data_IF_092057020846
#
_entry.id   IF_092057020846
#
_cell.length_a   1.000
_cell.length_b   1.000
_cell.length_c   1.000
_cell.angle_alpha   90.00
_cell.angle_beta   90.00
_cell.angle_gamma   90.00
#
_symmetry.space_group_name_H-M   'P 1'
#
loop_
_entity.id
_entity.type
_entity.pdbx_description
1 polymer ?
#
# COMPACT_ATOMS: atom_id res chain seq x y z
N UNK A 1 -11.90 34.58 -91.38
CA UNK A 1 -11.31 35.90 -92.17
C UNK A 1 -11.00 36.88 -90.74
N UNK A 2 -10.06 37.80 -91.34
CA UNK A 2 -8.70 38.51 -90.31
C UNK A 2 -7.89 37.79 -89.33
N UNK A 3 -6.69 38.00 -89.60
CA UNK A 3 -5.33 37.87 -89.05
C UNK A 3 -4.95 39.15 -88.37
N UNK A 4 -4.41 38.92 -87.49
CA UNK A 4 -3.31 40.05 -87.76
C UNK A 4 -2.52 39.99 -86.12
N UNK A 5 -1.07 40.10 -86.46
CA UNK A 5 0.05 40.21 -85.87
C UNK A 5 0.72 40.00 -84.70
N UNK A 6 1.88 38.92 -84.56
CA UNK A 6 2.56 39.07 -84.00
C UNK A 6 3.32 40.37 -83.20
N UNK A 7 3.68 40.55 -82.51
CA UNK A 7 5.06 41.46 -81.63
C UNK A 7 5.22 40.18 -80.86
N UNK A 8 6.59 40.04 -80.89
CA UNK A 8 7.55 39.75 -80.13
C UNK A 8 8.58 40.85 -78.80
N UNK A 9 8.04 40.71 -77.69
CA UNK A 9 9.07 41.40 -76.51
C UNK A 9 10.16 40.59 -77.08
N UNK A 10 11.28 41.38 -76.27
CA UNK A 10 12.98 41.36 -76.37
C UNK A 10 13.11 40.94 -75.24
N UNK A 11 14.52 40.18 -74.98
CA UNK A 11 15.18 39.68 -73.49
C UNK A 11 14.82 40.74 -72.57
N UNK A 12 14.58 40.98 -71.51
CA UNK A 12 14.96 41.67 -70.61
C UNK A 12 15.81 41.47 -69.15
N UNK A 13 17.15 41.89 -69.50
CA UNK A 13 17.98 41.27 -68.48
C UNK A 13 17.57 41.01 -67.13
N UNK A 14 18.26 39.42 -66.98
CA UNK A 14 18.55 39.06 -65.50
C UNK A 14 19.31 40.15 -64.81
N UNK A 15 18.60 40.89 -63.91
CA UNK A 15 19.35 41.54 -62.66
C UNK A 15 18.94 40.71 -61.93
N UNK A 16 20.19 39.93 -61.09
CA UNK A 16 20.27 39.17 -60.02
C UNK A 16 19.52 39.77 -59.00
N UNK A 17 18.72 39.15 -58.27
CA UNK A 17 18.13 40.00 -56.89
C UNK A 17 19.33 39.18 -55.72
N UNK A 18 20.00 39.67 -55.55
CA UNK A 18 20.69 39.65 -54.59
C UNK A 18 19.94 40.55 -53.29
N UNK A 19 18.88 39.74 -52.92
CA UNK A 19 18.16 40.65 -51.80
C UNK A 19 18.68 39.61 -50.39
N UNK A 20 19.85 40.87 -49.72
CA UNK A 20 20.70 40.12 -48.61
C UNK A 20 19.28 40.71 -47.54
N UNK A 21 19.54 39.09 -46.96
CA UNK A 21 18.85 39.25 -45.77
C UNK A 21 18.66 40.40 -44.98
N UNK A 22 16.94 41.04 -44.64
CA UNK A 22 16.70 42.11 -43.87
C UNK A 22 17.20 42.07 -42.81
N UNK A 23 18.29 43.30 -42.86
CA UNK A 23 18.83 43.09 -41.52
C UNK A 23 17.79 44.64 -40.56
N UNK A 24 17.15 43.17 -40.09
CA UNK A 24 15.82 44.56 -39.03
C UNK A 24 16.84 45.20 -37.78
N UNK A 25 16.36 46.35 -38.33
CA UNK A 25 16.78 47.59 -37.07
C UNK A 25 16.89 47.30 -35.63
N UNK A 26 17.87 47.75 -34.76
CA UNK A 26 17.94 47.64 -33.43
C UNK A 26 16.63 46.56 -32.62
N UNK A 27 15.49 47.67 -33.23
CA UNK A 27 13.91 47.49 -32.36
C UNK A 27 14.04 45.70 -32.76
N UNK A 28 13.85 45.69 -34.05
CA UNK A 28 13.71 44.03 -33.92
C UNK A 28 14.70 43.00 -33.74
N UNK A 29 15.89 43.29 -33.39
CA UNK A 29 16.73 42.49 -32.63
C UNK A 29 16.16 42.31 -31.11
N UNK A 30 15.73 43.62 -30.11
CA UNK A 30 15.42 43.43 -29.02
C UNK A 30 14.13 43.13 -29.01
N UNK A 31 13.08 42.74 -29.91
CA UNK A 31 11.81 41.94 -30.25
C UNK A 31 12.07 40.77 -30.35
N UNK A 32 12.85 40.15 -30.97
CA UNK A 32 13.75 38.79 -31.10
C UNK A 32 14.10 38.24 -30.01
N UNK A 33 15.14 38.64 -29.59
CA UNK A 33 15.69 38.36 -27.92
C UNK A 33 14.77 38.16 -27.36
N UNK A 34 13.47 39.04 -26.32
CA UNK A 34 12.50 39.30 -25.97
C UNK A 34 11.59 38.03 -26.35
N UNK A 35 11.57 38.03 -27.36
CA UNK A 35 10.41 36.62 -27.93
C UNK A 35 11.04 35.16 -27.29
N UNK A 36 12.53 35.39 -27.67
CA UNK A 36 13.25 33.69 -27.26
C UNK A 36 13.45 33.94 -25.56
N UNK A 37 13.39 34.99 -25.03
CA UNK A 37 13.62 34.80 -23.24
C UNK A 37 11.82 34.16 -23.08
N UNK A 38 10.90 34.90 -23.50
CA UNK A 38 9.88 35.00 -23.46
C UNK A 38 9.15 33.07 -23.80
N UNK A 39 9.84 32.44 -24.86
CA UNK A 39 9.58 31.23 -24.92
C UNK A 39 10.60 30.23 -24.09
N UNK A 40 11.84 30.90 -23.99
CA UNK A 40 12.42 30.09 -23.03
C UNK A 40 12.38 29.78 -21.52
N UNK A 41 11.10 31.25 -21.14
CA UNK A 41 10.72 30.45 -19.87
C UNK A 41 9.56 30.00 -20.16
N UNK A 42 8.25 29.71 -20.75
CA UNK A 42 7.55 29.16 -20.96
C UNK A 42 8.08 28.00 -21.24
N UNK A 43 9.08 27.29 -21.99
CA UNK A 43 9.35 26.18 -22.05
C UNK A 43 9.83 25.53 -20.65
N UNK A 44 10.81 26.52 -19.85
CA UNK A 44 11.27 26.02 -18.29
C UNK A 44 9.75 25.47 -17.56
N UNK A 45 8.55 26.47 -17.67
CA UNK A 45 7.57 26.25 -16.37
C UNK A 45 6.81 25.52 -17.09
N UNK A 46 6.18 25.00 -18.44
CA UNK A 46 5.86 24.05 -19.36
C UNK A 46 6.73 22.17 -18.61
N UNK A 47 8.21 22.65 -18.77
CA UNK A 47 8.41 21.23 -18.55
C UNK A 47 8.59 21.26 -16.98
N UNK A 48 8.76 22.49 -15.59
CA UNK A 48 8.47 21.99 -14.39
C UNK A 48 7.07 22.06 -14.39
N UNK A 49 6.03 22.28 -14.71
CA UNK A 49 4.14 21.45 -14.50
C UNK A 49 3.92 20.45 -14.88
N UNK A 50 4.73 19.42 -16.54
CA UNK A 50 4.56 18.66 -16.68
C UNK A 50 5.14 17.47 -16.17
N UNK A 51 6.49 17.58 -14.75
CA UNK A 51 6.90 16.98 -14.20
C UNK A 51 5.88 17.00 -12.89
N UNK A 52 4.96 17.58 -12.43
CA UNK A 52 4.55 18.38 -10.98
C UNK A 52 3.11 16.99 -11.54
N UNK A 53 2.72 17.19 -12.68
CA UNK A 53 1.51 16.33 -13.23
C UNK A 53 1.75 14.98 -13.32
N UNK A 54 3.44 14.58 -13.46
CA UNK A 54 4.10 12.84 -13.56
C UNK A 54 3.93 12.55 -12.07
N UNK A 55 4.55 13.37 -11.64
CA UNK A 55 4.86 12.94 -9.99
C UNK A 55 3.25 12.30 -9.27
N UNK A 56 2.60 13.51 -9.52
CA UNK A 56 0.97 13.19 -9.34
C UNK A 56 0.55 12.14 -9.69
N UNK A 57 0.47 12.07 -11.15
CA UNK A 57 -0.19 10.23 -11.18
C UNK A 57 0.12 9.39 -10.70
N UNK A 58 1.96 9.53 -10.64
CA UNK A 58 2.39 8.11 -9.63
C UNK A 58 1.45 8.07 -8.25
N UNK A 59 1.51 9.29 -7.70
CA UNK A 59 1.29 9.26 -6.36
C UNK A 59 -0.51 8.93 -6.44
N UNK A 60 -1.23 9.36 -7.19
CA UNK A 60 -2.49 8.91 -7.42
C UNK A 60 -2.38 7.11 -7.63
N UNK A 61 -1.68 6.59 -8.33
CA UNK A 61 -1.79 5.41 -8.98
C UNK A 61 -1.44 4.65 -7.35
N UNK A 62 -0.43 5.10 -6.82
CA UNK A 62 -0.13 4.17 -5.64
C UNK A 62 -1.26 4.76 -3.95
N UNK A 63 -1.82 6.00 -4.64
CA UNK A 63 -3.10 6.15 -3.39
C UNK A 63 -4.44 4.88 -4.24
N UNK A 64 -4.43 4.53 -4.68
CA UNK A 64 -5.68 3.28 -5.96
C UNK A 64 -5.15 2.38 -5.50
N UNK A 65 -4.15 1.77 -5.36
CA UNK A 65 -3.71 0.48 -4.64
C UNK A 65 -3.86 0.68 -3.24
N UNK A 66 -3.78 1.66 -2.35
CA UNK A 66 -4.45 1.60 -0.95
C UNK A 66 -5.60 1.41 -0.52
N UNK A 67 -6.22 2.27 -1.59
CA UNK A 67 -7.56 1.95 -1.31
C UNK A 67 -8.06 0.58 -2.02
N UNK A 68 -7.48 -0.41 -2.76
CA UNK A 68 -8.28 -1.22 -2.75
C UNK A 68 -7.34 -2.77 -1.93
N UNK A 69 -6.52 -2.05 -1.26
CA UNK A 69 -6.25 -3.31 0.09
C UNK A 69 -7.28 -2.90 1.20
N UNK A 70 -7.23 -1.50 1.10
CA UNK A 70 -8.43 -0.66 1.95
C UNK A 70 -9.83 -1.93 2.45
N UNK A 71 -10.31 -1.92 1.19
CA UNK A 71 -11.47 -2.43 0.28
C UNK A 71 -11.28 -4.13 1.00
N UNK A 72 -10.25 -4.82 0.68
CA UNK A 72 -10.22 -6.01 1.14
C UNK A 72 -10.08 -6.48 2.78
N UNK A 73 -9.75 -5.20 3.09
CA UNK A 73 -9.96 -5.37 4.91
C UNK A 73 -10.91 -5.69 5.54
N UNK A 74 -11.69 -4.14 4.47
CA UNK A 74 -12.86 -4.23 5.10
C UNK A 74 -14.09 -5.56 4.68
N UNK A 75 -13.82 -6.23 3.87
CA UNK A 75 -14.23 -7.26 3.25
C UNK A 75 -13.94 -8.54 4.48
N UNK A 76 -13.11 -8.82 5.31
CA UNK A 76 -12.57 -9.49 6.26
C UNK A 76 -13.11 -9.28 7.69
N UNK A 77 -13.18 -7.27 7.50
CA UNK A 77 -13.72 -7.10 9.29
C UNK A 77 -14.96 -7.48 9.15
N UNK A 78 -15.86 -7.14 7.82
CA UNK A 78 -17.25 -7.60 7.17
C UNK A 78 -17.41 -9.17 7.83
N UNK A 79 -16.71 -10.27 7.44
CA UNK A 79 -17.06 -11.14 7.71
C UNK A 79 -16.73 -11.69 9.26
N UNK A 80 -15.60 -11.07 9.61
CA UNK A 80 -15.14 -11.42 10.74
C UNK A 80 -16.57 -10.85 11.96
N UNK A 81 -17.22 -9.77 11.70
CA UNK A 81 -18.60 -9.00 11.95
C UNK A 81 -20.04 -10.27 12.45
N UNK A 82 -20.23 -11.00 10.85
CA UNK A 82 -20.79 -12.32 10.40
C UNK A 82 -20.77 -13.18 11.82
N UNK A 83 -19.66 -13.39 11.97
CA UNK A 83 -19.14 -14.63 12.54
C UNK A 83 -19.45 -14.44 14.17
N UNK A 84 -19.26 -13.07 14.39
CA UNK A 84 -19.67 -12.64 16.01
C UNK A 84 -21.20 -12.82 15.97
N UNK A 85 -21.67 -12.38 14.94
CA UNK A 85 -23.17 -12.19 15.28
C UNK A 85 -23.61 -13.86 15.49
N UNK A 86 -23.44 -14.86 14.49
CA UNK A 86 -23.30 -16.17 14.69
C UNK A 86 -23.39 -17.26 15.97
N UNK A 87 -22.20 -16.69 16.56
CA UNK A 87 -21.47 -16.84 17.90
C UNK A 87 -22.38 -16.46 19.04
N UNK A 88 -22.86 -15.40 18.86
CA UNK A 88 -23.53 -14.74 20.09
C UNK A 88 -24.72 -15.35 19.78
N UNK A 89 -25.33 -15.64 18.60
CA UNK A 89 -26.66 -16.54 18.82
C UNK A 89 -26.47 -17.82 19.48
N UNK A 90 -25.53 -18.48 19.09
CA UNK A 90 -25.29 -19.40 19.89
C UNK A 90 -25.36 -19.39 21.25
N UNK A 91 -24.54 -18.49 21.98
CA UNK A 91 -24.18 -18.07 22.97
C UNK A 91 -25.88 -18.14 23.38
N UNK A 92 -26.76 -17.20 23.03
CA UNK A 92 -27.91 -16.82 23.58
C UNK A 92 -28.80 -18.46 23.89
N UNK A 93 -28.65 -19.56 23.15
CA UNK A 93 -28.98 -20.97 23.19
C UNK A 93 -28.28 -21.63 24.32
N UNK A 94 -26.91 -20.99 24.33
CA UNK A 94 -26.33 -21.85 25.83
C UNK A 94 -27.20 -21.27 26.64
N UNK A 95 -27.21 -20.21 27.35
CA UNK A 95 -27.61 -19.78 28.53
C UNK A 95 -28.98 -20.04 28.25
N UNK A 96 -29.49 -20.43 27.38
CA UNK A 96 -31.21 -21.05 27.67
C UNK A 96 -31.12 -22.23 28.30
N UNK A 97 -30.44 -23.30 27.77
CA UNK A 97 -29.66 -24.57 28.24
C UNK A 97 -29.78 -24.34 29.30
N UNK A 98 -28.64 -23.86 29.54
CA UNK A 98 -28.21 -23.43 31.08
C UNK A 98 -29.13 -23.34 32.17
N UNK A 99 -29.89 -22.49 31.68
CA UNK A 99 -31.38 -21.75 32.84
C UNK A 99 -32.58 -23.02 33.10
N UNK A 100 -32.76 -23.71 31.87
CA UNK A 100 -33.58 -24.65 31.76
C UNK A 100 -32.65 -25.84 32.88
N UNK A 101 -31.17 -25.91 32.56
CA UNK A 101 -30.82 -27.35 33.32
C UNK A 101 -30.60 -26.76 35.09
N UNK A 102 -30.49 -25.79 35.29
CA UNK A 102 -30.66 -24.81 36.72
C UNK A 102 -31.95 -24.99 37.25
N UNK A 103 -33.03 -24.69 36.75
CA UNK A 103 -34.65 -24.52 37.10
C UNK A 103 -34.71 -26.26 37.47
N UNK A 104 -34.31 -27.63 36.30
CA UNK A 104 -34.23 -28.80 36.89
C UNK A 104 -33.53 -29.01 38.35
N UNK A 105 -32.38 -28.14 38.84
CA UNK A 105 -32.09 -28.73 39.82
C UNK A 105 -32.81 -28.34 40.48
N UNK A 106 -33.27 -27.00 40.80
CA UNK A 106 -34.36 -26.80 41.46
C UNK A 106 -35.10 -27.50 41.93
N UNK A 107 -35.75 -27.92 41.25
CA UNK A 107 -36.82 -29.17 41.46
C UNK A 107 -36.43 -30.62 42.05
N UNK A 108 -34.96 -30.83 42.09
CA UNK A 108 -34.26 -32.15 42.61
C UNK A 108 -33.88 -31.87 43.97
N UNK A 109 -33.59 -30.30 44.04
CA UNK A 109 -33.63 -29.52 45.21
C UNK A 109 -34.71 -29.62 46.65
N UNK A 110 -35.37 -29.68 46.02
CA UNK A 110 -36.99 -28.95 46.49
C UNK A 110 -37.33 -31.07 46.84
N UNK A 111 -36.77 -31.42 46.14
CA UNK A 111 -37.45 -33.55 46.16
C UNK A 111 -36.40 -34.12 47.43
N UNK A 112 -35.09 -33.41 47.59
CA UNK A 112 -34.44 -33.48 48.58
C UNK A 112 -34.46 -32.88 50.01
N UNK A 113 -35.16 -31.91 50.24
CA UNK A 113 -35.95 -31.25 51.45
C UNK A 113 -36.83 -31.89 51.95
N UNK A 114 -37.95 -32.34 50.91
CA UNK A 114 -38.88 -33.59 51.85
C UNK A 114 -38.46 -34.56 52.16
N UNK A 115 -37.31 -35.36 51.47
CA UNK A 115 -36.69 -36.54 52.17
C UNK A 115 -35.93 -36.69 53.22
N UNK A 116 -35.18 -35.37 53.44
CA UNK A 116 -34.82 -34.91 54.57
C UNK A 116 -35.76 -35.06 56.11
N UNK A 117 -37.38 -33.69 55.81
CA UNK A 117 -38.26 -34.01 56.74
C UNK A 117 -38.59 -35.21 57.07
N UNK A 118 -38.59 -36.51 56.29
CA UNK A 118 -39.07 -37.91 56.12
C UNK A 118 -38.06 -38.43 57.23
N UNK A 119 -36.63 -38.28 56.80
CA UNK A 119 -35.44 -39.29 57.42
C UNK A 119 -35.84 -38.32 59.13
N UNK A 120 -35.80 -36.93 59.48
CA UNK A 120 -35.86 -36.32 60.31
C UNK A 120 -37.14 -36.84 61.19
N UNK A 121 -38.37 -36.99 60.71
CA UNK A 121 -39.62 -37.47 61.73
C UNK A 121 -39.30 -39.37 61.72
N UNK A 122 -38.76 -40.14 61.29
CA UNK A 122 -38.30 -41.18 61.36
C UNK A 122 -37.34 -41.80 62.18
N UNK A 123 -36.25 -40.84 62.60
CA UNK A 123 -35.45 -40.22 63.32
C UNK A 123 -36.19 -40.34 65.18
N UNK A 124 -37.03 -39.43 64.37
CA UNK A 124 -37.79 -38.90 65.44
C UNK A 124 -38.52 -39.77 66.17
N UNK A 125 -39.08 -40.54 65.80
CA UNK A 125 -40.03 -41.60 66.35
C UNK A 125 -38.92 -42.47 66.70
N UNK A 126 -37.96 -43.07 66.34
CA UNK A 126 -36.91 -43.66 66.28
C UNK A 126 -36.50 -43.58 67.58
N UNK A 127 -36.29 -41.99 68.13
CA UNK A 127 -35.78 -41.96 70.01
C UNK A 127 -37.33 -41.84 70.65
N UNK A 128 -37.97 -41.58 70.07
CA UNK A 128 -39.48 -42.21 71.02
C UNK A 128 -39.48 -43.54 71.72
N UNK A 129 -39.42 -44.63 70.30
CA UNK A 129 -39.20 -45.71 70.75
C UNK A 129 -37.76 -46.59 71.94
N UNK A 130 -37.25 -45.97 71.53
CA UNK A 130 -35.65 -46.30 72.40
C UNK A 130 -35.89 -45.69 73.53
N UNK A 131 -36.44 -44.07 74.04
CA UNK A 131 -36.60 -43.80 75.32
C UNK A 131 -37.89 -44.98 76.23
N UNK A 132 -38.86 -45.44 75.16
CA UNK A 132 -39.74 -46.29 75.98
C UNK A 132 -39.31 -47.63 76.07
N UNK A 133 -38.36 -48.08 75.31
CA UNK A 133 -37.37 -49.44 75.78
C UNK A 133 -36.97 -49.11 76.91
N UNK A 134 -36.04 -48.11 77.28
CA UNK A 134 -35.13 -47.72 77.93
C UNK A 134 -36.12 -47.61 79.62
N UNK A 135 -37.13 -47.39 79.49
CA UNK A 135 -38.41 -47.01 80.47
C UNK A 135 -38.62 -48.33 80.61
N UNK A 136 -39.48 -49.52 79.90
CA UNK A 136 -39.42 -50.76 79.68
C UNK A 136 -38.19 -51.65 80.45
N UNK A 137 -37.03 -51.67 80.02
CA UNK A 137 -35.90 -51.83 80.24
C UNK A 137 -35.54 -51.82 81.97
N UNK A 138 -35.79 -50.47 82.25
CA UNK A 138 -35.58 -49.90 83.50
C UNK A 138 -36.57 -50.51 84.36
N UNK A 139 -38.01 -50.63 84.20
CA UNK A 139 -38.88 -51.12 85.26
C UNK A 139 -38.43 -52.90 85.25
N UNK A 140 -38.14 -53.54 84.17
CA UNK A 140 -37.83 -54.82 84.21
C UNK A 140 -36.89 -55.07 85.03
N UNK A 141 -35.49 -54.36 85.34
CA UNK A 141 -34.53 -54.32 86.12
C UNK A 141 -34.71 -54.35 87.31
N UNK A 142 -35.65 -53.19 87.76
CA UNK A 142 -36.26 -52.88 89.02
C UNK A 142 -36.75 -54.45 89.63
N UNK A 143 -37.73 -54.85 88.67
CA UNK A 143 -38.20 -55.84 88.98
C UNK A 143 -37.76 -57.71 89.17
N UNK A 144 -36.60 -57.77 88.05
CA UNK A 144 -35.93 -58.06 88.47
C UNK A 144 -34.74 -58.47 90.15
N UNK A 145 -34.37 -57.38 90.28
CA UNK A 145 -33.82 -56.88 91.53
C UNK A 145 -34.86 -57.50 92.90
N UNK A 146 -35.95 -57.15 92.78
CA UNK A 146 -36.91 -57.29 93.59
C UNK A 146 -37.09 -58.92 94.10
N UNK A 147 -36.88 -59.76 92.79
CA UNK A 147 -36.94 -61.09 92.38
C UNK A 147 -35.55 -62.18 93.59
N UNK A 148 -35.02 -61.11 93.79
CA UNK A 148 -33.26 -61.77 94.45
C UNK A 148 -32.63 -62.49 93.65
N UNK A 149 -32.44 -63.38 94.16
CA UNK A 149 -31.58 -64.32 93.11
C UNK A 149 -32.16 -65.06 92.33
N UNK A 150 -33.63 -65.60 92.27
CA UNK A 150 -34.21 -65.91 90.74
C UNK A 150 -34.24 -64.92 89.97
N UNK A 151 -34.08 -63.51 89.90
CA UNK A 151 -33.85 -62.52 88.98
C UNK A 151 -33.01 -62.50 88.63
N UNK A 152 -31.49 -62.75 88.59
CA UNK A 152 -30.45 -62.12 88.44
C UNK A 152 -29.89 -62.17 87.12
N UNK A 153 -30.86 -63.86 86.42
CA UNK A 153 -29.98 -63.68 85.07
C UNK A 153 -30.90 -62.44 84.19
N UNK A 154 -32.83 -62.47 84.63
CA UNK A 154 -33.27 -61.01 84.06
C UNK A 154 -32.56 -59.81 84.37
N UNK A 155 -32.31 -59.66 84.71
CA UNK A 155 -31.41 -58.18 85.54
C UNK A 155 -30.40 -58.01 84.21
N UNK A 156 -29.54 -58.83 84.13
CA UNK A 156 -28.50 -58.99 83.22
C UNK A 156 -29.26 -58.54 81.69
N UNK A 157 -30.20 -58.80 81.11
CA UNK A 157 -30.97 -58.62 80.35
C UNK A 157 -30.90 -57.30 80.20
N UNK A 158 -32.34 -56.98 81.47
CA UNK A 158 -32.49 -55.81 81.41
C UNK A 158 -31.60 -54.24 81.29
N UNK A 159 -30.75 -54.96 81.92
CA UNK A 159 -29.49 -54.09 81.78
C UNK A 159 -29.10 -53.50 80.09
N UNK A 160 -28.60 -54.88 79.85
CA UNK A 160 -28.04 -54.92 78.60
C UNK A 160 -29.20 -54.36 77.21
N UNK A 161 -30.55 -54.51 77.23
CA UNK A 161 -31.61 -53.70 76.32
C UNK A 161 -31.70 -52.50 76.89
N UNK A 162 -31.19 -51.98 78.09
CA UNK A 162 -30.95 -50.61 78.47
C UNK A 162 -30.69 -49.63 78.31
N UNK A 163 -28.99 -50.46 78.11
CA UNK A 163 -27.82 -49.85 76.95
C UNK A 163 -28.52 -49.53 76.01
N UNK A 164 -28.46 -50.96 74.95
CA UNK A 164 -28.64 -50.78 73.73
C UNK A 164 -29.93 -49.52 73.80
N UNK A 165 -31.10 -49.85 74.24
CA UNK A 165 -31.64 -48.36 73.59
C UNK A 165 -31.25 -46.94 73.78
N UNK A 166 -29.99 -46.55 74.77
CA UNK A 166 -29.29 -45.88 75.13
C UNK A 166 -28.44 -45.32 74.20
N UNK A 167 -27.94 -46.77 73.43
CA UNK A 167 -27.04 -46.06 71.72
C UNK A 167 -27.99 -45.89 71.03
N UNK A 168 -29.19 -46.48 70.82
CA UNK A 168 -29.75 -45.78 69.61
C UNK A 168 -30.56 -44.64 69.33
N UNK A 169 -30.86 -44.28 70.91
CA UNK A 169 -31.34 -42.39 71.42
C UNK A 169 -30.22 -41.74 71.03
N UNK A 170 -28.54 -42.00 71.08
CA UNK A 170 -27.81 -40.98 70.97
C UNK A 170 -27.61 -41.20 69.10
N UNK A 171 -27.64 -42.66 68.95
CA UNK A 171 -27.52 -42.54 67.20
C UNK A 171 -28.25 -42.01 66.50
N UNK A 172 -29.69 -41.81 67.07
CA UNK A 172 -30.67 -41.12 66.26
C UNK A 172 -30.33 -39.82 66.44
N UNK A 173 -30.18 -39.41 67.68
CA UNK A 173 -29.96 -38.43 68.03
C UNK A 173 -28.66 -37.10 66.95
N UNK A 174 -27.82 -38.06 66.47
CA UNK A 174 -26.89 -37.87 65.87
C UNK A 174 -27.55 -37.51 64.36
N UNK A 175 -28.19 -38.48 64.06
CA UNK A 175 -29.13 -38.44 62.39
C UNK A 175 -29.75 -37.18 62.55
N UNK A 176 -30.58 -36.90 63.36
CA UNK A 176 -31.17 -35.68 63.59
C UNK A 176 -29.79 -34.49 63.37
N UNK A 177 -29.45 -34.33 64.05
CA UNK A 177 -28.18 -33.06 63.85
C UNK A 177 -27.42 -33.03 62.87
N UNK A 178 -27.36 -34.21 61.91
CA UNK A 178 -26.56 -34.75 60.77
C UNK A 178 -27.43 -34.04 59.55
N UNK A 179 -29.11 -34.14 59.67
CA UNK A 179 -30.21 -33.67 58.76
C UNK A 179 -30.49 -32.82 58.92
N UNK A 180 -30.24 -31.80 60.22
CA UNK A 180 -30.28 -30.28 60.37
C UNK A 180 -29.24 -29.40 59.60
N UNK A 181 -27.73 -30.35 59.74
CA UNK A 181 -26.74 -29.61 58.89
C UNK A 181 -27.13 -29.80 57.19
N UNK A 182 -27.70 -30.87 57.03
CA UNK A 182 -28.22 -30.91 55.47
C UNK A 182 -28.77 -29.75 54.92
N UNK A 183 -30.11 -29.55 56.06
CA UNK A 183 -31.15 -29.14 55.61
C UNK A 183 -30.47 -27.50 55.36
N UNK A 184 -29.43 -27.26 56.07
CA UNK A 184 -29.08 -25.19 56.56
C UNK A 184 -28.38 -25.70 54.99
N UNK A 185 -27.30 -26.43 54.97
CA UNK A 185 -26.63 -26.46 53.56
C UNK A 185 -27.61 -26.58 51.96
N UNK A 186 -28.86 -26.84 51.93
CA UNK A 186 -29.75 -27.47 51.31
C UNK A 186 -30.87 -25.79 50.55
N UNK A 187 -31.19 -25.52 52.16
CA UNK A 187 -31.56 -23.93 51.99
C UNK A 187 -30.67 -22.93 51.26
N UNK A 188 -29.28 -23.29 51.54
CA UNK A 188 -28.51 -21.90 51.12
C UNK A 188 -28.50 -22.25 49.79
N UNK A 189 -28.19 -23.60 49.23
CA UNK A 189 -28.22 -24.20 47.87
C UNK A 189 -29.55 -23.54 47.08
N UNK A 190 -30.71 -23.68 47.85
CA UNK A 190 -31.47 -23.64 47.51
C UNK A 190 -32.03 -21.85 47.08
N UNK A 191 -31.61 -20.93 47.98
CA UNK A 191 -31.32 -19.86 47.85
C UNK A 191 -30.97 -19.12 46.43
N UNK A 192 -29.38 -19.49 46.07
CA UNK A 192 -28.98 -19.48 45.58
C UNK A 192 -29.28 -19.93 43.62
N UNK A 193 -29.78 -20.99 44.21
CA UNK A 193 -30.43 -21.49 42.17
C UNK A 193 -31.86 -21.06 42.16
N UNK A 194 -32.53 -20.71 43.20
CA UNK A 194 -33.58 -20.31 42.96
C UNK A 194 -34.25 -19.24 42.31
N UNK A 195 -35.23 -19.31 41.77
CA UNK A 195 -36.01 -17.81 40.62
C UNK A 195 -37.25 -17.32 41.72
N UNK A 196 -36.60 -16.51 41.96
CA UNK A 196 -37.57 -15.69 42.65
C UNK A 196 -38.62 -14.53 42.39
N UNK A 197 -39.68 -15.04 42.30
CA UNK A 197 -41.09 -14.19 41.46
C UNK A 197 -41.43 -13.13 42.51
N UNK A 198 -41.19 -13.02 44.10
CA UNK A 198 -41.54 -12.42 44.85
C UNK A 198 -41.04 -11.13 45.38
N UNK A 199 -40.12 -10.50 44.52
CA UNK A 199 -39.63 -9.22 44.35
C UNK A 199 -38.17 -9.02 45.59
N UNK A 200 -37.45 -10.16 46.02
CA UNK A 200 -36.86 -10.44 47.24
C UNK A 200 -35.50 -10.92 46.59
N UNK A 201 -35.27 -10.74 45.14
CA UNK A 201 -34.05 -10.76 44.52
C UNK A 201 -34.05 -12.34 44.09
N UNK A 202 -33.45 -12.46 42.52
CA UNK A 202 -33.09 -13.44 42.03
C UNK A 202 -31.78 -14.05 42.59
N UNK A 203 -31.66 -15.18 42.35
CA UNK A 203 -30.64 -16.28 43.37
C UNK A 203 -29.59 -15.85 42.16
N UNK A 204 -28.21 -15.49 42.91
CA UNK A 204 -26.99 -15.16 42.21
C UNK A 204 -26.49 -15.93 40.50
N UNK A 205 -26.89 -17.21 40.76
CA UNK A 205 -26.76 -17.95 39.52
C UNK A 205 -27.30 -17.33 38.14
N UNK A 206 -29.16 -17.09 38.28
CA UNK A 206 -29.84 -16.25 37.78
C UNK A 206 -29.20 -14.90 37.00
N UNK A 207 -28.76 -13.99 38.17
CA UNK A 207 -28.64 -12.74 38.00
C UNK A 207 -27.40 -12.82 37.21
N UNK A 208 -26.47 -14.24 37.57
CA UNK A 208 -25.11 -13.98 36.60
C UNK A 208 -25.24 -14.28 35.42
N UNK A 209 -26.84 -15.19 34.85
CA UNK A 209 -27.45 -15.73 33.60
C UNK A 209 -27.76 -14.47 33.16
N UNK A 210 -28.74 -13.57 33.73
CA UNK A 210 -29.20 -12.50 33.11
C UNK A 210 -28.32 -11.34 32.40
N UNK A 211 -27.08 -11.15 33.38
CA UNK A 211 -25.70 -10.74 32.85
C UNK A 211 -25.58 -11.09 31.47
N UNK A 212 -24.98 -11.97 31.69
CA UNK A 212 -24.77 -12.82 30.41
C UNK A 212 -25.39 -12.19 28.59
N UNK A 213 -26.91 -12.65 28.96
CA UNK A 213 -28.01 -12.08 28.19
C UNK A 213 -27.61 -10.81 27.76
N UNK A 214 -27.33 -9.95 28.71
CA UNK A 214 -27.31 -8.02 28.49
C UNK A 214 -25.75 -8.03 27.30
N UNK A 215 -24.77 -9.12 27.82
CA UNK A 215 -23.44 -8.63 27.57
C UNK A 215 -23.57 -9.40 26.27
N UNK A 216 -24.11 -10.38 25.68
CA UNK A 216 -24.93 -10.38 24.32
C UNK A 216 -25.11 -9.47 23.49
N UNK A 217 -26.37 -9.15 24.16
CA UNK A 217 -27.08 -8.10 23.45
C UNK A 217 -26.41 -6.52 23.18
N UNK A 218 -25.31 -6.47 23.99
CA UNK A 218 -24.32 -5.26 24.17
C UNK A 218 -23.53 -5.63 22.77
N UNK A 219 -23.42 -6.95 22.89
CA UNK A 219 -22.03 -7.09 21.66
C UNK A 219 -22.68 -7.60 20.14
N UNK A 220 -24.12 -7.94 19.97
CA UNK A 220 -24.71 -7.66 18.87
C UNK A 220 -24.88 -6.35 18.55
N UNK A 221 -25.78 -5.49 19.65
CA UNK A 221 -25.68 -4.37 18.93
C UNK A 221 -24.47 -3.40 18.62
N UNK A 222 -23.01 -3.61 18.94
CA UNK A 222 -21.92 -2.96 18.93
C UNK A 222 -21.55 -3.88 17.29
N UNK A 223 -21.90 -4.87 17.11
CA UNK A 223 -21.96 -6.08 16.06
C UNK A 223 -22.35 -5.08 14.31
N UNK A 224 -23.99 -4.88 14.75
CA UNK A 224 -24.47 -4.46 13.92
C UNK A 224 -24.35 -2.88 13.68
N UNK A 225 -23.98 -2.34 14.43
CA UNK A 225 -22.90 -0.59 14.41
C UNK A 225 -22.21 -0.74 13.53
N UNK A 226 -21.12 -2.11 13.48
CA UNK A 226 -19.50 -2.20 12.91
C UNK A 226 -20.43 -2.42 11.72
N UNK A 227 -21.32 -3.15 11.47
CA UNK A 227 -21.69 -3.45 10.16
C UNK A 227 -22.21 -2.31 9.58
N UNK A 228 -22.50 -1.55 9.85
CA UNK A 228 -23.24 -0.09 9.27
C UNK A 228 -21.98 0.98 8.58
N UNK A 229 -21.04 0.76 9.66
CA UNK A 229 -20.08 1.29 9.46
C UNK A 229 -19.13 1.19 8.32
N UNK A 230 -19.10 -0.73 8.32
CA UNK A 230 -18.36 -0.86 7.32
C UNK A 230 -19.29 -0.66 6.14
N UNK A 231 -19.95 -1.13 6.09
CA UNK A 231 -21.26 -0.58 4.64
C UNK A 231 -20.93 0.95 4.18
N UNK A 232 -20.82 1.61 5.09
CA UNK A 232 -20.32 3.31 4.87
C UNK A 232 -19.34 3.64 4.27
N UNK A 233 -18.42 2.78 4.67
CA UNK A 233 -16.73 3.36 4.46
C UNK A 233 -16.58 2.02 2.99
N UNK A 234 -17.48 1.48 2.73
CA UNK A 234 -17.53 0.48 1.16
C UNK A 234 -18.08 1.57 0.03
N UNK A 235 -18.97 2.53 0.70
CA UNK A 235 -19.59 3.14 -0.72
C UNK A 235 -18.38 4.47 -0.59
N UNK A 236 -17.99 4.64 0.56
CA UNK A 236 -17.14 5.85 0.37
C UNK A 236 -15.50 5.80 -0.54
N UNK A 237 -15.16 4.26 -0.34
CA UNK A 237 -14.05 3.49 -1.25
C UNK A 237 -14.61 3.93 -2.69
N UNK A 238 -15.74 3.36 -3.00
CA UNK A 238 -16.32 3.74 -4.26
C UNK A 238 -16.68 5.08 -5.17
N UNK A 239 -16.68 6.00 -4.17
CA UNK A 239 -16.42 7.60 -4.48
C UNK A 239 -15.24 8.09 -4.57
N UNK A 240 -14.50 7.42 -4.06
CA UNK A 240 -12.66 7.66 -4.13
C UNK A 240 -12.23 7.39 -5.62
N UNK A 241 -12.21 5.83 -5.48
CA UNK A 241 -12.37 5.00 -6.77
C UNK A 241 -12.34 6.10 -7.91
N UNK A 242 -13.70 6.55 -8.08
CA UNK A 242 -14.72 7.28 -8.92
C UNK A 242 -13.81 8.77 -9.34
N UNK A 243 -13.54 9.49 -8.14
CA UNK A 243 -12.98 10.25 -8.00
C UNK A 243 -10.89 10.54 -8.84
N UNK A 244 -11.00 9.38 -8.51
CA UNK A 244 -9.07 9.05 -8.74
C UNK A 244 -9.11 9.01 -10.46
N UNK A 245 -10.49 8.14 -10.87
CA UNK A 245 -10.48 8.05 -12.33
C UNK A 245 -10.33 9.15 -13.22
N UNK A 246 -11.46 10.29 -12.56
CA UNK A 246 -11.86 11.68 -12.85
C UNK A 246 -10.76 12.58 -12.69
N UNK A 247 -9.83 12.40 -11.68
CA UNK A 247 -8.31 13.23 -11.29
C UNK A 247 -7.28 12.39 -12.71
N UNK A 248 -7.17 11.08 -13.06
CA UNK A 248 -6.19 10.67 -13.81
C UNK A 248 -6.76 11.21 -15.26
N UNK A 249 -7.70 11.23 -15.51
CA UNK A 249 -8.22 11.65 -16.79
C UNK A 249 -8.08 13.70 -16.91
N UNK A 250 -8.79 14.09 -15.98
CA UNK A 250 -7.67 15.84 -15.67
C UNK A 250 -6.48 15.67 -15.82
N UNK A 251 -5.16 14.93 -15.06
CA UNK A 251 -4.05 14.62 -15.64
C UNK A 251 -3.39 14.62 -16.45
N UNK A 252 -4.22 13.37 -17.41
CA UNK A 252 -3.71 13.66 -18.90
C UNK A 252 -4.05 14.34 -19.40
N UNK A 253 -5.28 14.97 -19.61
CA UNK A 253 -5.27 16.10 -20.43
C UNK A 253 -4.60 17.25 -20.18
N UNK A 254 -4.34 17.74 -18.58
CA UNK A 254 -2.98 18.70 -18.56
C UNK A 254 -1.51 18.51 -19.00
N UNK A 255 -1.34 17.14 -18.96
CA UNK A 255 -0.36 16.78 -19.46
C UNK A 255 -0.32 16.80 -21.36
N UNK A 256 -1.22 16.48 -21.61
CA UNK A 256 -1.36 17.08 -23.21
C UNK A 256 -1.11 18.29 -23.78
N UNK A 257 -1.55 19.44 -22.70
CA UNK A 257 -1.53 20.37 -22.89
C UNK A 257 -0.29 21.22 -22.43
N UNK A 258 0.22 20.83 -21.74
CA UNK A 258 1.52 21.32 -21.25
C UNK A 258 3.24 20.69 -22.17
N UNK A 259 2.91 19.41 -23.05
CA UNK A 259 2.98 19.10 -24.14
C UNK A 259 3.06 20.09 -25.23
N UNK A 260 1.98 20.31 -25.22
CA UNK A 260 1.46 21.42 -26.73
C UNK A 260 2.24 22.98 -26.32
N UNK A 261 2.38 23.70 -24.74
CA UNK A 261 3.21 24.26 -24.51
C UNK A 261 4.67 24.13 -24.96
N UNK A 262 5.27 23.23 -24.67
CA UNK A 262 6.61 22.86 -24.76
C UNK A 262 6.77 22.82 -25.82
N UNK A 263 5.83 22.12 -27.01
CA UNK A 263 6.31 22.06 -28.25
C UNK A 263 6.12 24.11 -29.10
N UNK A 264 5.51 24.51 -28.95
CA UNK A 264 4.86 26.01 -29.27
C UNK A 264 6.70 26.93 -28.77
N UNK A 265 7.02 26.72 -27.17
CA UNK A 265 8.20 27.42 -27.05
C UNK A 265 9.61 26.58 -28.15
N UNK A 266 9.31 25.57 -28.05
CA UNK A 266 10.94 24.96 -28.83
C UNK A 266 10.57 25.44 -30.53
N UNK A 267 9.41 25.54 -31.09
CA UNK A 267 9.22 26.23 -31.93
C UNK A 267 9.68 27.42 -32.35
N UNK A 268 8.95 28.17 -30.86
CA UNK A 268 9.53 29.50 -31.24
C UNK A 268 11.08 30.32 -31.20
N UNK A 269 11.82 29.38 -30.00
CA UNK A 269 12.98 29.57 -30.32
C UNK A 269 13.58 28.91 -31.48
N UNK A 270 13.08 27.74 -32.21
CA UNK A 270 13.74 27.19 -33.66
C UNK A 270 13.39 28.30 -34.67
N UNK A 271 12.34 29.00 -34.46
CA UNK A 271 12.40 30.49 -35.59
C UNK A 271 12.73 31.25 -35.12
N UNK A 272 13.08 32.03 -33.86
CA UNK A 272 13.90 32.97 -33.68
C UNK A 272 15.25 32.59 -33.92
N UNK A 273 16.25 31.62 -33.61
CA UNK A 273 17.08 30.92 -34.13
C UNK A 273 17.49 30.74 -35.76
N UNK A 274 16.49 30.58 -36.56
CA UNK A 274 16.75 30.38 -38.13
C UNK A 274 16.67 32.02 -38.68
N UNK A 275 16.14 33.19 -37.49
CA UNK A 275 16.37 34.82 -38.24
C UNK A 275 17.69 35.03 -38.43
N UNK A 276 18.56 34.02 -37.79
CA UNK A 276 19.93 34.60 -38.28
C UNK A 276 20.48 35.83 -36.64
N UNK A 277 19.51 35.52 -35.95
CA UNK A 277 19.95 36.58 -34.36
C UNK A 277 20.75 35.85 -33.49
N UNK A 278 21.93 36.35 -33.00
CA UNK A 278 22.24 35.20 -31.67
C UNK A 278 21.77 35.67 -30.68
N UNK A 279 20.95 34.74 -30.02
CA UNK A 279 20.74 34.27 -29.09
C UNK A 279 21.11 33.78 -27.67
N UNK A 280 21.13 33.53 -26.35
CA UNK A 280 21.98 32.85 -25.57
C UNK A 280 21.82 31.88 -25.73
N UNK A 281 21.02 30.95 -26.82
CA UNK A 281 21.51 29.54 -27.09
C UNK A 281 21.78 29.27 -28.42
N UNK A 282 22.22 30.46 -29.14
CA UNK A 282 23.23 30.21 -30.47
C UNK A 282 24.58 29.45 -30.52
N UNK A 283 25.28 29.69 -29.43
CA UNK A 283 26.86 29.43 -28.90
C UNK A 283 26.54 27.58 -28.76
N UNK A 284 25.49 27.19 -27.90
CA UNK A 284 25.41 25.96 -27.70
C UNK A 284 24.66 24.95 -28.86
N UNK A 285 23.93 25.65 -29.43
CA UNK A 285 23.46 25.08 -31.21
C UNK A 285 24.80 24.90 -31.89
N UNK A 286 25.64 25.49 -32.01
CA UNK A 286 26.94 25.98 -32.51
C UNK A 286 27.47 24.87 -32.44
N UNK A 287 27.70 24.64 -30.82
CA UNK A 287 28.95 23.96 -30.63
C UNK A 287 28.02 22.28 -30.36
N UNK A 288 26.76 21.77 -30.48
CA UNK A 288 26.18 20.74 -30.81
C UNK A 288 26.58 20.39 -31.98
N UNK A 289 26.51 21.05 -33.13
CA UNK A 289 26.68 21.01 -34.52
C UNK A 289 27.80 20.63 -34.75
N UNK A 290 28.99 21.31 -34.05
CA UNK A 290 30.06 21.18 -34.26
C UNK A 290 30.67 19.57 -33.67
N UNK A 291 30.07 19.44 -32.43
CA UNK A 291 30.40 18.29 -32.11
C UNK A 291 29.71 16.71 -32.94
N UNK A 292 28.54 16.98 -33.61
CA UNK A 292 28.16 16.09 -34.52
C UNK A 292 28.84 15.47 -35.59
N UNK A 293 29.19 17.25 -36.50
CA UNK A 293 29.84 16.50 -37.40
C UNK A 293 31.67 16.49 -36.84
N UNK A 294 32.00 16.71 -35.79
CA UNK A 294 33.14 16.02 -35.51
C UNK A 294 33.27 14.17 -35.49
N UNK A 295 32.03 14.19 -34.60
CA UNK A 295 31.61 12.59 -34.20
C UNK A 295 31.59 11.83 -35.60
N UNK A 296 30.52 12.88 -36.55
CA UNK A 296 30.12 11.71 -37.94
C UNK A 296 31.55 11.77 -38.85
N UNK A 297 32.75 12.53 -38.62
CA UNK A 297 34.24 12.02 -38.70
C UNK A 297 34.91 10.96 -38.31
N UNK A 298 34.60 10.47 -37.26
CA UNK A 298 35.56 10.42 -36.32
C UNK A 298 34.73 8.54 -36.48
N UNK A 299 33.76 8.88 -36.47
CA UNK A 299 33.44 7.24 -37.50
C UNK A 299 33.53 6.88 -38.63
N UNK A 300 33.07 8.14 -39.51
CA UNK A 300 33.41 7.43 -40.65
C UNK A 300 34.71 7.32 -41.24
N UNK A 301 35.63 7.76 -40.48
CA UNK A 301 37.38 7.76 -40.39
C UNK A 301 37.34 5.75 -39.84
N UNK A 302 36.74 5.46 -39.14
CA UNK A 302 36.70 3.77 -38.49
C UNK A 302 35.99 3.12 -39.42
N UNK A 303 34.98 3.42 -40.08
CA UNK A 303 34.45 2.63 -41.39
C UNK A 303 36.08 2.59 -42.22
N UNK A 304 36.60 3.55 -43.02
CA UNK A 304 37.50 3.69 -43.98
C UNK A 304 38.81 3.03 -43.36
N UNK A 305 39.24 3.06 -41.95
CA UNK A 305 40.54 2.11 -41.48
C UNK A 305 39.95 0.91 -41.47
N UNK A 306 38.66 0.33 -41.57
CA UNK A 306 38.72 -0.91 -41.13
C UNK A 306 38.37 -1.50 -39.89
N UNK A 307 38.03 -0.08 -38.76
CA UNK A 307 38.00 -0.60 -37.30
C UNK A 307 36.78 -1.07 -36.78
N UNK A 308 35.49 -0.71 -37.93
CA UNK A 308 34.10 -1.25 -37.28
C UNK A 308 33.55 -1.63 -39.28
N UNK A 309 32.33 -1.88 -38.93
CA UNK A 309 31.50 -2.45 -40.39
C UNK A 309 30.18 -1.05 -39.94
N UNK A 310 29.51 -0.85 -41.38
CA UNK A 310 27.89 -0.21 -41.33
C UNK A 310 27.22 -0.75 -40.50
N UNK A 311 27.38 -2.50 -40.45
CA UNK A 311 26.44 -3.08 -39.61
C UNK A 311 26.91 -3.23 -37.94
N UNK A 312 27.55 -2.86 -37.60
CA UNK A 312 28.63 -3.15 -36.51
C UNK A 312 27.79 -1.45 -35.79
N UNK A 313 27.88 -0.38 -36.57
CA UNK A 313 27.49 0.82 -35.95
C UNK A 313 26.51 1.08 -36.15
N UNK A 314 25.90 0.32 -36.87
CA UNK A 314 24.07 0.62 -36.68
C UNK A 314 23.25 -1.01 -36.12
N UNK A 315 24.01 -1.54 -34.77
CA UNK A 315 23.43 -2.63 -34.00
C UNK A 315 22.57 -1.96 -33.62
N UNK A 316 21.69 -2.54 -33.25
CA UNK A 316 19.96 -2.13 -32.31
C UNK A 316 20.36 -3.47 -31.75
N UNK A 317 20.95 -4.57 -31.44
CA UNK A 317 20.95 -5.43 -30.44
C UNK A 317 21.48 -5.35 -29.28
N UNK A 318 20.30 -4.61 -28.21
CA UNK A 318 20.85 -3.85 -26.97
C UNK A 318 20.88 -5.08 -25.64
N UNK A 319 21.97 -5.87 -25.67
CA UNK A 319 22.25 -6.69 -24.92
C UNK A 319 21.98 -6.52 -23.07
N UNK A 320 21.71 -6.89 -22.51
CA UNK A 320 21.01 -6.48 -21.04
C UNK A 320 22.64 -6.73 -20.34
N UNK A 321 22.89 -6.07 -19.69
CA UNK A 321 24.17 -6.12 -18.71
C UNK A 321 23.60 -6.86 -17.48
N UNK A 322 23.70 -8.05 -16.92
CA UNK A 322 23.25 -8.47 -15.86
C UNK A 322 23.79 -7.24 -14.52
N UNK A 323 22.78 -7.92 -13.83
CA UNK A 323 22.56 -6.96 -12.25
C UNK A 323 23.06 -5.82 -11.95
N UNK A 324 22.22 -4.90 -13.77
CA UNK A 324 22.32 -3.17 -13.32
C UNK A 324 20.97 -2.92 -13.15
N UNK A 325 21.04 -1.81 -12.27
CA UNK A 325 20.23 -1.30 -12.30
C UNK A 325 20.14 0.23 -11.70
N UNK A 326 20.19 1.40 -13.10
CA UNK A 326 19.14 1.25 -13.99
C UNK A 326 19.76 0.43 -15.19
N UNK A 327 18.67 -0.54 -15.90
CA UNK A 327 19.29 -1.37 -16.68
C UNK A 327 20.39 -1.30 -17.75
N UNK A 328 21.50 -1.31 -17.49
CA UNK A 328 22.07 -1.12 -18.92
C UNK A 328 22.33 -2.10 -19.80
N UNK A 329 23.02 -1.28 -21.19
CA UNK A 329 22.91 -2.40 -22.37
C UNK A 329 24.38 -2.65 -22.85
N UNK A 330 25.12 -3.58 -24.19
CA UNK A 330 25.97 -3.39 -24.14
C UNK A 330 25.39 -3.22 -26.16
N UNK A 331 26.47 -2.79 -26.91
CA UNK A 331 25.71 -2.83 -28.64
C UNK A 331 27.30 -3.04 -29.23
N UNK A 332 27.31 -4.08 -30.42
CA UNK A 332 28.74 -4.00 -30.84
C UNK A 332 29.61 -2.76 -31.40
N UNK A 333 29.05 -1.59 -31.63
CA UNK A 333 30.01 -0.22 -31.62
C UNK A 333 30.12 0.21 -30.00
N UNK A 334 29.92 -0.18 -28.76
CA UNK A 334 30.08 -0.18 -27.35
C UNK A 334 31.53 0.61 -27.56
N UNK A 335 32.16 -0.62 -27.31
CA UNK A 335 33.77 -0.10 -27.41
C UNK A 335 34.56 0.96 -28.44
N UNK A 336 33.99 0.93 -29.44
CA UNK A 336 34.11 1.80 -30.19
C UNK A 336 34.05 3.31 -30.19
N UNK A 337 32.67 3.55 -29.58
CA UNK A 337 32.55 4.95 -28.77
C UNK A 337 33.20 5.28 -27.39
N UNK A 338 33.66 4.18 -26.64
CA UNK A 338 34.25 4.32 -25.53
C UNK A 338 35.77 5.28 -25.92
N UNK A 339 36.20 4.75 -27.01
CA UNK A 339 37.58 5.03 -27.55
C UNK A 339 37.78 6.36 -28.65
N UNK A 340 36.24 6.56 -29.38
CA UNK A 340 36.06 7.68 -29.91
C UNK A 340 35.64 8.87 -28.94
N UNK A 341 34.51 8.79 -28.86
CA UNK A 341 33.48 9.76 -28.28
C UNK A 341 33.99 10.70 -27.16
N UNK A 342 34.79 10.15 -26.14
CA UNK A 342 35.66 10.88 -25.35
C UNK A 342 36.22 12.22 -25.73
N UNK A 343 37.01 12.15 -26.73
CA UNK A 343 38.15 13.26 -27.26
C UNK A 343 37.08 14.27 -27.34
N UNK A 344 35.42 13.99 -28.06
CA UNK A 344 35.10 15.39 -28.54
C UNK A 344 34.17 15.67 -27.89
N UNK A 345 33.22 14.96 -26.57
CA UNK A 345 32.45 14.99 -25.83
C UNK A 345 32.69 15.51 -24.46
N UNK A 346 33.97 15.17 -23.94
CA UNK A 346 34.94 16.22 -22.97
C UNK A 346 35.37 17.74 -23.28
N UNK A 347 35.85 17.47 -24.55
CA UNK A 347 36.23 19.25 -24.80
C UNK A 347 34.93 19.65 -24.65
N UNK A 348 33.55 20.00 -24.46
CA UNK A 348 32.57 20.70 -24.81
C UNK A 348 32.12 20.82 -23.18
N UNK A 349 32.77 20.17 -22.57
CA UNK A 349 32.22 20.64 -20.78
C UNK A 349 33.18 21.42 -20.86
N UNK A 350 33.88 22.03 -21.54
CA UNK A 350 34.99 23.50 -21.02
C UNK A 350 34.49 24.40 -21.91
N UNK A 351 33.20 24.89 -22.68
CA UNK A 351 32.81 25.41 -23.43
C UNK A 351 32.31 26.46 -22.57
N UNK A 352 31.46 26.02 -21.33
CA UNK A 352 30.76 27.31 -20.63
C UNK A 352 30.65 26.89 -19.71
N UNK A 353 31.04 27.51 -18.09
CA UNK A 353 29.86 26.86 -17.37
C UNK A 353 29.20 25.88 -16.90
N UNK A 354 27.44 26.96 -17.77
CA UNK A 354 26.27 26.20 -17.12
C UNK A 354 26.43 24.52 -18.26
N UNK A 355 27.46 24.23 -18.88
CA UNK A 355 26.98 23.10 -19.47
C UNK A 355 27.03 21.76 -18.63
N UNK A 356 26.00 21.10 -18.81
CA UNK A 356 26.10 19.61 -17.65
C UNK A 356 26.69 18.07 -18.62
N UNK A 357 26.69 18.13 -19.84
CA UNK A 357 26.48 16.81 -20.77
C UNK A 357 26.45 17.49 -21.93
N UNK A 358 27.81 16.68 -22.40
CA UNK A 358 27.83 16.28 -24.23
C UNK A 358 28.08 14.92 -24.70
N UNK A 359 27.00 14.34 -24.99
CA UNK A 359 26.98 12.71 -25.65
C UNK A 359 26.37 12.76 -26.83
N UNK A 360 26.85 11.73 -27.49
CA UNK A 360 26.11 10.91 -28.95
C UNK A 360 25.55 10.12 -28.37
N UNK A 361 23.89 9.84 -28.69
CA UNK A 361 22.84 8.62 -28.60
C UNK A 361 23.01 8.26 -29.88
N UNK A 362 22.32 7.11 -30.34
CA UNK A 362 21.79 6.34 -30.92
C UNK A 362 20.63 7.00 -32.10
N UNK A 363 20.08 6.46 -33.01
CA UNK A 363 18.60 6.61 -33.26
C UNK A 363 17.46 6.15 -32.53
N UNK A 364 17.67 5.13 -31.23
CA UNK A 364 17.13 4.65 -30.55
C UNK A 364 17.18 5.34 -29.15
N UNK A 365 17.81 5.77 -28.78
CA UNK A 365 18.28 7.18 -27.64
C UNK A 365 19.30 6.21 -26.92
N UNK A 366 20.21 5.28 -27.13
CA UNK A 366 21.06 4.41 -26.32
C UNK A 366 22.69 5.24 -26.77
N UNK A 367 22.65 5.48 -25.28
CA UNK A 367 24.31 6.32 -24.50
C UNK A 367 25.17 5.15 -24.54
N UNK A 368 26.00 4.77 -25.41
CA UNK A 368 27.35 3.82 -25.78
C UNK A 368 28.04 4.61 -24.74
N UNK A 369 28.44 5.91 -24.96
CA UNK A 369 29.49 6.73 -23.80
C UNK A 369 28.88 7.97 -23.11
N UNK A 370 29.23 8.35 -21.96
CA UNK A 370 28.72 9.23 -21.30
C UNK A 370 29.77 9.56 -20.82
N UNK A 371 30.25 11.50 -20.92
CA UNK A 371 31.35 12.09 -20.18
C UNK A 371 31.24 11.26 -18.69
N UNK A 372 33.32 11.38 -18.32
CA UNK A 372 33.69 10.80 -17.09
C UNK A 372 33.24 10.88 -15.80
N UNK A 373 32.47 12.28 -15.53
CA UNK A 373 31.55 12.42 -14.40
C UNK A 373 29.97 11.86 -14.37
N UNK A 374 29.98 10.81 -15.43
CA UNK A 374 28.64 10.10 -15.44
C UNK A 374 28.84 8.78 -15.85
N UNK A 375 30.39 8.40 -16.34
CA UNK A 375 30.28 7.27 -16.70
C UNK A 375 30.94 6.36 -15.53
N UNK A 376 30.21 6.44 -13.96
CA UNK A 376 30.96 5.51 -12.87
C UNK A 376 30.20 4.13 -13.20
N UNK A 377 31.16 3.09 -12.58
CA UNK A 377 30.52 1.40 -12.17
C UNK A 377 29.28 2.14 -11.61
N UNK A 378 28.30 0.72 -11.38
CA UNK A 378 27.30 0.81 -10.83
C UNK A 378 27.60 0.31 -9.31
N UNK A 379 27.15 0.90 -7.94
CA UNK A 379 27.18 0.38 -6.76
C UNK A 379 26.07 -0.60 -6.72
N UNK A 380 25.98 -1.40 -6.54
CA UNK A 380 25.35 -2.73 -5.76
C UNK A 380 24.37 -2.29 -4.91
N UNK A 381 23.00 -2.38 -5.24
CA UNK A 381 21.68 -1.93 -4.59
C UNK A 381 21.69 -0.34 -4.13
N UNK A 382 22.82 0.46 -4.63
CA UNK A 382 22.81 1.89 -4.51
C UNK A 382 21.61 2.57 -5.97
N UNK A 383 20.61 2.45 -6.14
CA UNK A 383 19.85 2.64 -7.58
C UNK A 383 19.93 4.22 -7.84
N UNK A 384 19.62 5.32 -6.78
CA UNK A 384 19.62 6.16 -6.42
C UNK A 384 20.86 6.66 -6.87
N UNK A 385 22.01 6.40 -6.04
CA UNK A 385 23.62 7.09 -6.77
C UNK A 385 23.72 6.44 -8.11
N UNK A 386 23.53 5.32 -8.61
CA UNK A 386 23.78 4.69 -10.05
C UNK A 386 22.83 5.57 -11.05
N UNK A 387 21.72 5.88 -11.02
CA UNK A 387 20.49 6.85 -11.86
C UNK A 387 21.51 7.94 -11.93
N UNK A 388 22.70 8.46 -10.65
CA UNK A 388 22.75 10.17 -11.21
C UNK A 388 24.00 9.93 -12.08
N UNK A 389 25.09 9.17 -11.51
CA UNK A 389 26.47 8.90 -11.42
C UNK A 389 26.41 7.70 -12.47
N UNK A 390 25.74 7.02 -13.24
CA UNK A 390 26.16 5.52 -13.79
C UNK A 390 24.81 5.40 -15.37
N UNK A 391 25.50 6.85 -16.06
CA UNK A 391 24.44 7.01 -17.21
C UNK A 391 24.71 6.72 -18.66
N UNK A 392 25.81 6.09 -18.60
CA UNK A 392 26.70 4.90 -19.80
C UNK A 392 25.57 3.88 -20.17
N UNK A 393 25.82 3.37 -21.47
CA UNK A 393 25.26 1.92 -21.79
C UNK A 393 23.44 2.13 -21.62
N UNK A 394 23.12 3.05 -21.48
CA UNK A 394 21.60 2.79 -21.10
C UNK A 394 21.25 3.50 -22.25
N UNK A 395 19.13 3.11 -22.46
CA UNK A 395 18.41 3.53 -23.07
C UNK A 395 17.61 4.59 -22.66
N UNK A 396 17.86 5.91 -23.30
CA UNK A 396 17.28 6.89 -23.01
C UNK A 396 15.96 7.55 -24.15
N UNK A 397 14.86 6.61 -24.01
CA UNK A 397 13.56 6.97 -24.91
C UNK A 397 12.34 6.82 -24.62
N UNK A 398 12.92 7.86 -23.54
CA UNK A 398 11.42 9.19 -23.17
C UNK A 398 11.47 10.34 -24.34
N UNK A 399 10.45 11.65 -24.55
CA UNK A 399 10.47 11.92 -25.12
C UNK A 399 11.27 13.15 -26.05
N UNK A 400 12.27 13.68 -24.91
CA UNK A 400 13.46 14.44 -25.24
C UNK A 400 14.58 13.54 -25.64
N UNK A 401 15.02 12.07 -24.93
CA UNK A 401 16.01 11.43 -25.75
C UNK A 401 15.36 11.05 -26.73
N UNK A 402 14.59 10.46 -27.42
CA UNK A 402 14.21 10.08 -29.09
C UNK A 402 14.31 11.29 -30.04
N UNK A 403 13.54 12.46 -29.37
CA UNK A 403 13.50 13.58 -30.26
C UNK A 403 14.83 13.99 -30.57
N UNK A 404 15.89 14.04 -29.88
CA UNK A 404 17.34 14.51 -29.80
C UNK A 404 17.94 13.31 -30.82
N UNK A 405 17.26 12.13 -30.48
CA UNK A 405 18.11 11.11 -31.25
C UNK A 405 17.74 10.65 -32.86
N UNK A 406 16.07 11.04 -32.87
CA UNK A 406 15.84 11.22 -34.41
C UNK A 406 15.61 12.08 -34.88
N UNK A 407 16.35 13.52 -34.34
CA UNK A 407 16.24 14.71 -35.40
C UNK A 407 16.99 14.96 -36.56
N UNK A 408 16.74 15.16 -37.49
CA UNK A 408 17.10 15.17 -38.67
C UNK A 408 17.09 16.45 -39.55
N UNK A 409 16.46 17.68 -38.42
CA UNK A 409 16.80 18.94 -38.93
C UNK A 409 17.96 19.26 -38.51
N UNK A 410 18.82 20.80 -38.89
CA UNK A 410 20.06 20.77 -38.12
C UNK A 410 20.54 21.29 -37.18
N UNK A 411 19.36 21.71 -36.07
CA UNK A 411 19.48 21.70 -34.69
C UNK A 411 18.21 21.49 -33.92
N UNK A 412 17.74 20.75 -33.29
CA UNK A 412 16.65 20.50 -32.46
C UNK A 412 16.82 21.43 -30.47
N UNK A 413 16.15 22.17 -30.37
CA UNK A 413 16.23 22.64 -28.99
C UNK A 413 15.19 22.30 -28.46
N UNK A 414 15.70 22.29 -26.48
CA UNK A 414 14.26 21.48 -25.89
C UNK A 414 14.80 21.89 -24.74
N UNK A 415 13.89 21.83 -23.57
CA UNK A 415 13.81 21.74 -22.15
C UNK A 415 12.77 20.39 -21.83
N UNK A 416 14.12 20.08 -20.74
CA UNK A 416 13.30 18.89 -19.76
C UNK A 416 13.57 18.41 -18.82
N UNK A 417 13.45 17.97 -17.15
CA UNK A 417 13.43 17.93 -16.79
C UNK A 417 14.12 16.25 -16.27
N UNK A 418 15.64 16.36 -15.93
CA UNK A 418 16.26 15.20 -15.75
C UNK A 418 16.61 14.62 -14.54
N UNK A 419 16.07 13.76 -14.43
CA UNK A 419 16.03 12.17 -13.08
C UNK A 419 17.61 12.33 -12.90
N UNK A 420 17.58 12.74 -11.40
CA UNK A 420 18.85 12.16 -10.67
C UNK A 420 18.57 11.67 -9.53
N UNK A 421 17.53 10.71 -9.57
CA UNK A 421 17.33 9.68 -8.50
C UNK A 421 17.08 10.05 -7.36
N UNK A 422 15.94 9.21 -6.53
CA UNK A 422 15.66 10.02 -5.14
C UNK A 422 14.68 11.07 -5.32
N UNK A 423 13.69 10.96 -6.48
CA UNK A 423 13.13 11.99 -6.94
C UNK A 423 13.36 13.14 -7.00
N UNK A 424 14.85 13.74 -7.13
CA UNK A 424 15.61 14.85 -7.84
C UNK A 424 15.56 14.67 -8.83
N UNK A 425 15.52 16.31 -9.29
CA UNK A 425 15.43 16.40 -10.28
C UNK A 425 15.99 17.59 -10.82
N UNK A 426 16.56 18.35 -12.04
CA UNK A 426 17.36 19.35 -12.59
C UNK A 426 16.62 19.91 -13.71
N UNK A 427 16.26 21.04 -14.26
CA UNK A 427 15.09 21.40 -15.22
C UNK A 427 16.80 21.99 -16.24
N UNK A 428 17.11 21.57 -17.13
CA UNK A 428 17.99 21.76 -17.98
C UNK A 428 17.35 21.73 -19.84
N UNK A 429 18.04 23.02 -20.61
CA UNK A 429 18.35 22.95 -22.16
C UNK A 429 18.85 22.38 -22.30
N UNK A 430 18.64 21.71 -23.84
CA UNK A 430 19.54 20.48 -24.81
C UNK A 430 19.60 21.39 -26.09
N UNK A 431 20.97 21.61 -26.45
CA UNK A 431 20.88 21.71 -27.50
C UNK A 431 21.44 19.88 -28.85
N UNK A 432 20.25 19.74 -29.79
CA UNK A 432 20.74 18.70 -30.19
C UNK A 432 20.98 19.35 -31.33
N UNK A 433 22.08 17.91 -32.69
CA UNK A 433 22.30 18.05 -33.47
C UNK A 433 22.39 17.04 -34.38
N UNK A 434 22.16 16.24 -35.68
CA UNK A 434 21.44 15.19 -36.05
C UNK A 434 23.25 14.45 -36.36
N UNK A 435 23.60 13.17 -36.48
CA UNK A 435 25.05 13.05 -36.47
C UNK A 435 24.94 12.05 -38.09
N UNK A 436 25.26 12.21 -38.97
CA UNK A 436 25.17 11.01 -40.46
C UNK A 436 26.45 10.48 -40.73
N UNK A 437 26.84 8.96 -41.06
CA UNK A 437 27.45 8.32 -41.40
C UNK A 437 27.39 7.92 -42.57
N UNK A 438 28.31 8.65 -43.90
CA UNK A 438 28.07 7.87 -45.18
C UNK A 438 26.20 7.85 -45.53
N UNK A 439 25.76 9.19 -45.44
CA UNK A 439 24.68 9.74 -46.00
C UNK A 439 23.50 8.89 -44.95
N UNK A 440 23.89 8.10 -44.07
CA UNK A 440 22.51 7.34 -43.45
C UNK A 440 22.76 8.38 -41.82
N UNK A 441 21.55 8.29 -41.38
CA UNK A 441 21.37 8.87 -40.05
C UNK A 441 21.57 7.93 -38.86
N UNK A 442 22.48 8.24 -38.09
CA UNK A 442 22.93 7.13 -36.96
C UNK A 442 22.39 7.57 -35.70
N UNK A 443 22.13 8.78 -35.96
CA UNK A 443 21.69 9.58 -34.25
C UNK A 443 21.88 10.50 -33.84
N UNK A 444 22.50 11.59 -32.92
CA UNK A 444 22.35 12.88 -32.48
C UNK A 444 23.33 13.47 -31.19
N UNK A 445 23.99 13.91 -31.39
CA UNK A 445 24.56 14.75 -30.37
C UNK A 445 23.42 15.34 -29.34
N UNK A 446 23.81 15.45 -28.31
CA UNK A 446 22.64 16.40 -26.73
C UNK A 446 23.88 16.78 -25.96
N UNK A 447 23.84 18.07 -26.43
CA UNK A 447 24.36 19.08 -25.36
C UNK A 447 23.51 19.69 -24.46
N UNK A 448 23.88 19.25 -23.23
CA UNK A 448 22.76 20.28 -22.30
C UNK A 448 23.56 20.91 -21.05
N UNK A 449 22.53 22.31 -21.20
CA UNK A 449 23.16 23.26 -20.08
C UNK A 449 22.07 23.59 -19.08
N UNK A 450 22.52 24.26 -18.21
CA UNK A 450 21.53 25.34 -17.69
C UNK A 450 20.78 26.12 -17.73
N UNK A 451 19.88 26.95 -17.53
CA UNK A 451 19.17 27.93 -17.86
C UNK A 451 20.01 29.23 -17.85
#
# INVERSE_FOLDING_TARGET
MFAVFRKTPKPESQAANDAAPPTGGPDARALITGINREASTLGRDAAEVRGAIDDTIKAAGAQAQQVQALARQLGEVTQGQNAIVAETGQGVHAVERARNAIDAVGGEVSGIVSTLRDVSDAAGQITKIALQTRLVAFNASVEAKRAGEAGRGFSVVADAVRELAQKVDESSRNIMQTVGQLDARIETLAREIQRRDDGQGQGAVHQALDELVQGVERINTAAARSQEMCGGLDRRMGEIEREMLGTNTTLSSAMQRTEAFLRVSERMIEVTAACGIETADSRFISAAQDAAGRIATLLSQALQERGTTMDELFDEQYVPVPNTEPQQHLTRFAKLADRLFPAVQESMLGLDTQVVFCIAADRNGYIACHNQKYNHPQRAGDVVWNTANCRNRRIFNDRTGLASARNAKPFLLQTYRRDMGGGQFVLLKEAAAPITVNGRHWGGIRLAYRF
#
